data_IF_355950622095
#
_entry.id   IF_355950622095
#
_cell.length_a   1.000
_cell.length_b   1.000
_cell.length_c   1.000
_cell.angle_alpha   90.00
_cell.angle_beta   90.00
_cell.angle_gamma   90.00
#
_symmetry.space_group_name_H-M   'P 1'
#
loop_
_entity.id
_entity.type
_entity.pdbx_description
1 polymer ?
#
# COMPACT_ATOMS: atom_id res chain seq x y z
N UNK A 1 -41.34 -4.21 10.67
CA UNK A 1 -39.39 -3.92 10.71
C UNK A 1 -38.82 -3.19 11.90
N UNK A 2 -37.85 -3.75 12.36
CA UNK A 2 -37.34 -3.27 13.82
C UNK A 2 -36.15 -3.30 13.24
N UNK A 3 -35.21 -1.68 13.19
CA UNK A 3 -34.17 -1.26 12.84
C UNK A 3 -33.08 -1.05 13.92
N UNK A 4 -32.47 -2.34 14.28
CA UNK A 4 -31.04 -2.02 15.03
C UNK A 4 -30.33 -1.01 14.48
N UNK A 5 -29.46 -0.44 15.62
CA UNK A 5 -28.42 0.75 15.84
C UNK A 5 -27.79 0.48 14.99
N UNK A 6 -27.91 1.69 14.03
CA UNK A 6 -26.77 2.22 12.61
C UNK A 6 -25.49 2.46 13.53
N UNK A 7 -24.63 1.30 12.91
CA UNK A 7 -22.98 1.72 13.70
C UNK A 7 -22.81 2.86 12.21
N UNK A 8 -22.43 4.28 12.40
CA UNK A 8 -21.78 5.11 11.55
C UNK A 8 -19.97 4.04 11.75
N UNK A 9 -19.71 4.12 10.81
CA UNK A 9 -18.20 2.79 10.15
C UNK A 9 -18.23 4.29 9.49
N UNK A 10 -16.59 4.89 9.67
CA UNK A 10 -16.27 5.52 8.64
C UNK A 10 -15.99 5.37 7.18
N UNK A 11 -16.61 5.24 6.68
CA UNK A 11 -16.54 4.87 5.25
C UNK A 11 -14.96 5.49 4.45
N UNK A 12 -14.26 4.36 4.35
CA UNK A 12 -12.83 4.99 3.88
C UNK A 12 -12.94 4.34 2.28
N UNK A 13 -13.01 5.14 1.05
CA UNK A 13 -12.93 5.12 0.01
C UNK A 13 -11.88 3.59 -0.36
N UNK A 14 -11.76 2.59 -1.01
CA UNK A 14 -10.74 1.41 -1.12
C UNK A 14 -9.83 2.42 -2.29
N UNK A 15 -10.07 3.12 -3.08
CA UNK A 15 -9.60 3.58 -3.95
C UNK A 15 -8.33 4.31 -2.97
N UNK A 16 -8.59 5.08 -2.30
CA UNK A 16 -7.83 6.03 -1.13
C UNK A 16 -7.04 4.73 -0.11
N UNK A 17 -7.13 3.71 -0.10
CA UNK A 17 -6.01 2.94 0.32
C UNK A 17 -4.76 2.24 0.17
N UNK A 18 -4.26 3.09 0.55
CA UNK A 18 -3.08 2.72 -0.16
C UNK A 18 -1.78 2.01 0.60
N UNK A 19 -0.66 1.31 0.70
CA UNK A 19 0.58 1.10 0.84
C UNK A 19 1.78 1.28 -0.01
N UNK A 20 3.07 1.19 0.93
CA UNK A 20 4.10 2.36 0.12
C UNK A 20 4.41 0.52 -0.45
N UNK A 21 5.32 0.70 -1.65
CA UNK A 21 6.31 -0.84 -1.66
C UNK A 21 7.53 0.18 -2.34
N UNK A 22 8.34 -0.99 -3.04
CA UNK A 22 9.94 -0.88 -3.30
C UNK A 22 9.62 -1.28 -4.85
N UNK A 23 9.42 -1.10 -6.03
CA UNK A 23 9.47 -1.14 -6.94
C UNK A 23 11.15 -2.00 -7.23
N UNK A 24 11.40 -3.34 -7.26
CA UNK A 24 13.14 -3.82 -7.66
C UNK A 24 13.22 -3.08 -9.39
N UNK A 25 14.68 -3.13 -9.39
CA UNK A 25 15.19 -3.22 -10.91
C UNK A 25 14.50 -4.15 -11.96
N UNK A 26 14.37 -5.21 -11.16
CA UNK A 26 14.21 -6.71 -12.01
C UNK A 26 12.30 -6.49 -12.19
N UNK A 27 11.96 -5.13 -11.95
CA UNK A 27 10.16 -5.08 -12.65
C UNK A 27 9.37 -5.97 -11.14
N UNK A 28 10.33 -6.40 -10.29
CA UNK A 28 9.38 -7.14 -9.38
C UNK A 28 9.10 -5.97 -7.62
N UNK A 29 8.10 -5.93 -7.00
CA UNK A 29 7.66 -5.77 -5.77
C UNK A 29 8.67 -6.52 -4.63
N UNK A 30 9.44 -5.43 -3.77
CA UNK A 30 10.25 -6.34 -2.61
C UNK A 30 9.19 -7.13 -1.84
N UNK A 31 9.30 -8.22 -1.27
CA UNK A 31 8.58 -8.96 -0.76
C UNK A 31 8.71 -9.00 0.83
N UNK A 32 8.42 -7.41 0.82
CA UNK A 32 8.68 -6.79 2.59
C UNK A 32 7.80 -5.55 2.59
N UNK A 33 6.83 -5.40 3.46
CA UNK A 33 6.32 -4.35 4.02
C UNK A 33 7.16 -3.28 5.18
N UNK A 34 6.27 -1.83 4.24
CA UNK A 34 7.12 -1.03 5.33
C UNK A 34 5.45 0.10 6.09
N UNK A 35 6.03 0.56 6.96
CA UNK A 35 4.83 1.37 7.99
C UNK A 35 4.77 2.81 7.39
N UNK A 36 5.70 3.42 6.66
CA UNK A 36 5.62 4.67 5.63
C UNK A 36 6.40 5.21 4.97
N UNK A 37 6.01 5.66 3.72
CA UNK A 37 7.07 6.01 2.81
C UNK A 37 8.75 6.65 2.94
N UNK A 38 8.75 6.99 4.79
CA UNK A 38 10.55 6.96 5.07
C UNK A 38 10.98 6.44 5.40
N UNK A 39 10.14 5.49 5.72
CA UNK A 39 10.84 3.86 6.01
C UNK A 39 11.15 3.33 4.50
N UNK A 40 10.47 3.19 3.83
CA UNK A 40 10.52 2.35 1.91
C UNK A 40 11.75 3.46 1.19
N UNK A 41 11.96 4.69 1.45
CA UNK A 41 12.85 5.99 1.18
C UNK A 41 14.40 5.12 1.90
N UNK A 42 14.37 4.77 2.92
CA UNK A 42 15.50 4.80 3.70
C UNK A 42 16.09 3.51 3.64
N UNK A 43 15.61 2.32 2.64
CA UNK A 43 15.57 0.80 2.40
C UNK A 43 16.06 1.18 0.99
N UNK A 44 15.16 1.70 0.06
CA UNK A 44 15.71 1.45 -1.13
C UNK A 44 16.80 2.22 -1.68
N UNK A 45 17.27 1.78 -2.85
CA UNK A 45 18.23 1.56 -3.16
C UNK A 45 17.93 2.62 -4.82
N UNK A 46 18.00 3.78 -5.01
CA UNK A 46 17.69 4.45 -6.35
C UNK A 46 18.56 4.31 -7.19
N UNK A 47 19.93 4.24 -7.13
CA UNK A 47 21.25 4.19 -8.07
C UNK A 47 21.26 2.56 -8.09
N UNK A 48 20.67 1.45 -7.84
CA UNK A 48 20.38 0.15 -8.49
C UNK A 48 19.14 0.04 -9.01
N UNK A 49 18.64 1.27 -9.62
CA UNK A 49 17.23 1.31 -10.47
C UNK A 49 15.95 0.93 -9.68
N UNK A 50 16.22 1.21 -8.31
CA UNK A 50 14.61 1.12 -7.38
C UNK A 50 14.17 2.12 -6.88
N UNK A 51 12.38 2.20 -6.87
CA UNK A 51 11.77 2.98 -6.81
C UNK A 51 10.35 2.70 -5.94
N UNK A 52 9.90 3.89 -5.36
CA UNK A 52 9.45 4.03 -3.63
C UNK A 52 8.12 4.58 -4.66
N UNK A 53 6.85 3.51 -4.71
CA UNK A 53 5.61 3.67 -4.87
C UNK A 53 4.40 3.62 -3.62
N UNK A 54 3.64 3.71 -4.31
CA UNK A 54 2.27 3.50 -3.59
C UNK A 54 1.26 3.00 -4.47
N UNK A 55 1.06 1.36 -3.85
CA UNK A 55 0.26 0.77 -4.58
C UNK A 55 -1.16 1.13 -3.98
N UNK A 56 -1.92 0.84 -4.60
CA UNK A 56 -3.83 1.09 -3.81
C UNK A 56 -3.85 -0.75 -3.68
N UNK A 57 -4.51 -1.00 -2.79
CA UNK A 57 -4.94 -2.16 -1.54
C UNK A 57 -5.75 -3.13 -2.81
N UNK A 58 -6.81 -2.70 -3.39
CA UNK A 58 -7.55 -3.24 -4.38
C UNK A 58 -7.20 -3.63 -5.55
N UNK A 59 -6.02 -2.90 -6.03
CA UNK A 59 -5.17 -4.10 -6.87
C UNK A 59 -4.23 -5.05 -6.50
N UNK A 60 -3.65 -5.36 -5.08
CA UNK A 60 -2.62 -6.15 -4.38
C UNK A 60 -2.93 -7.31 -4.51
N UNK A 61 -3.75 -7.83 -5.20
CA UNK A 61 -5.02 -9.35 -5.31
C UNK A 61 -3.78 -10.52 -5.65
N UNK A 62 -2.69 -10.30 -5.89
CA UNK A 62 -1.47 -11.38 -6.34
C UNK A 62 -0.48 -12.10 -5.06
N UNK A 63 -1.40 -11.46 -3.79
CA UNK A 63 -0.30 -11.23 -3.03
C UNK A 63 0.07 -13.01 -2.06
#
# INVERSE_FOLDING_TARGET
MTTGPAVDVDWVDPRDQVEVVVLLANGRLAGRSFADRAEAEAWARPEEGEQVLEQNLVCGCDR
#
